data_IF_995070802865
#
_entry.id   IF_995070802865
#
_cell.length_a   1.000
_cell.length_b   1.000
_cell.length_c   1.000
_cell.angle_alpha   90.00
_cell.angle_beta   90.00
_cell.angle_gamma   90.00
#
_symmetry.space_group_name_H-M   'P 1'
#
loop_
_entity.id
_entity.type
_entity.pdbx_description
1 polymer ?
#
# COMPACT_ATOMS: atom_id res chain seq x y z
N UNK A 1 18.81 -23.88 -13.81
CA UNK A 1 18.79 -23.24 -12.86
C UNK A 1 17.60 -23.87 -11.39
N UNK A 2 17.65 -23.86 -10.27
CA UNK A 2 17.26 -24.55 -9.18
C UNK A 2 15.97 -23.68 -8.90
N UNK A 3 14.52 -24.53 -9.28
CA UNK A 3 13.43 -24.36 -8.97
C UNK A 3 13.12 -23.84 -7.75
N UNK A 4 12.74 -22.73 -7.45
CA UNK A 4 12.53 -22.25 -6.70
C UNK A 4 11.44 -22.89 -5.78
N UNK A 5 10.87 -22.81 -4.57
CA UNK A 5 9.68 -23.40 -4.54
C UNK A 5 8.45 -22.75 -3.89
N UNK A 6 7.20 -22.92 -3.52
CA UNK A 6 6.12 -21.66 -3.02
C UNK A 6 6.31 -21.96 -1.87
N UNK A 7 6.12 -20.70 -0.99
CA UNK A 7 6.30 -20.73 0.17
C UNK A 7 6.50 -19.66 1.10
N UNK A 8 6.12 -19.18 2.29
CA UNK A 8 6.37 -17.96 3.33
C UNK A 8 6.81 -17.07 2.54
N UNK A 9 7.42 -16.83 1.82
CA UNK A 9 8.60 -15.91 1.20
C UNK A 9 7.45 -15.50 -0.27
N UNK A 10 6.70 -16.46 -0.73
CA UNK A 10 5.75 -16.11 -1.84
C UNK A 10 4.70 -15.01 -1.29
N UNK A 11 4.34 -15.44 -0.04
CA UNK A 11 3.28 -14.60 0.11
C UNK A 11 3.96 -12.86 0.72
N UNK A 12 4.91 -12.70 0.48
CA UNK A 12 5.41 -11.22 0.49
C UNK A 12 4.58 -10.58 -0.78
N UNK A 13 4.86 -11.41 -1.92
CA UNK A 13 3.88 -10.64 -3.06
C UNK A 13 2.52 -10.03 -3.25
N UNK A 14 1.86 -11.63 -2.51
CA UNK A 14 0.64 -11.49 -1.73
C UNK A 14 -0.15 -10.22 -1.58
N UNK A 15 0.95 -10.20 -0.32
CA UNK A 15 0.42 -8.98 0.87
C UNK A 15 0.76 -7.75 0.23
N UNK A 16 1.48 -7.50 -0.84
CA UNK A 16 1.85 -6.15 -1.53
C UNK A 16 1.05 -5.57 -2.76
N UNK A 17 0.20 -6.97 -2.89
CA UNK A 17 -1.25 -6.96 -3.71
C UNK A 17 -2.13 -6.18 -2.93
N UNK A 18 -2.16 -6.74 -1.78
CA UNK A 18 -3.33 -6.09 -1.30
C UNK A 18 -3.28 -4.58 -0.22
N UNK A 19 -2.19 -4.77 -0.16
CA UNK A 19 -1.90 -3.29 0.02
C UNK A 19 -1.84 -2.05 -0.67
N UNK A 20 -2.32 -2.65 -2.22
CA UNK A 20 -2.18 -1.55 -3.27
C UNK A 20 -3.70 -1.97 -3.38
N UNK A 21 -4.34 -2.92 -2.70
CA UNK A 21 -5.79 -3.09 -3.37
C UNK A 21 -6.57 -2.58 -2.21
N UNK A 22 -5.86 -2.35 -0.97
CA UNK A 22 -6.26 -1.51 -0.14
C UNK A 22 -6.14 -0.34 0.42
N UNK A 23 -5.01 0.67 -0.56
CA UNK A 23 -5.23 1.99 -0.29
C UNK A 23 -4.90 2.78 -1.86
N UNK A 24 -5.01 1.94 -2.72
CA UNK A 24 -5.26 2.80 -3.87
C UNK A 24 -6.74 2.89 -4.40
N UNK A 25 -7.43 3.73 -5.18
CA UNK A 25 -8.79 4.02 -6.06
C UNK A 25 -8.16 3.38 -7.13
N UNK A 26 -9.05 2.55 -7.52
CA UNK A 26 -9.17 1.91 -8.86
C UNK A 26 -10.31 1.74 -9.47
N UNK A 27 -10.67 2.62 -10.36
CA UNK A 27 -12.07 3.15 -10.92
C UNK A 27 -13.31 3.38 -10.37
N UNK A 28 -12.60 4.43 -9.16
CA UNK A 28 -13.64 5.16 -8.14
C UNK A 28 -13.66 4.04 -6.42
N UNK A 29 -13.19 2.78 -6.78
CA UNK A 29 -13.23 1.80 -5.50
C UNK A 29 -11.56 1.77 -4.92
N UNK A 30 -11.76 1.86 -3.98
CA UNK A 30 -10.52 1.61 -2.80
C UNK A 30 -10.59 0.64 -1.66
N UNK A 31 -10.07 -0.44 -1.77
CA UNK A 31 -11.06 -1.36 -0.18
C UNK A 31 -11.09 -0.98 0.59
N UNK A 32 -9.82 -0.15 1.76
CA UNK A 32 -9.44 0.15 2.83
C UNK A 32 -10.64 1.14 3.00
N UNK A 33 -10.94 2.20 2.01
CA UNK A 33 -12.07 3.26 2.39
C UNK A 33 -13.66 2.42 2.44
N UNK A 34 -13.52 1.37 1.68
CA UNK A 34 -14.71 1.03 1.97
C UNK A 34 -14.70 0.35 3.33
N UNK A 35 -13.93 -1.06 3.81
CA UNK A 35 -13.23 -0.50 5.21
C UNK A 35 -13.86 -0.16 6.09
N UNK A 36 -12.76 1.43 6.59
CA UNK A 36 -13.28 2.36 6.98
C UNK A 36 -14.63 3.01 7.58
N UNK A 37 -14.96 2.86 6.26
CA UNK A 37 -16.33 3.79 6.18
C UNK A 37 -17.35 2.56 6.53
N UNK A 38 -17.36 1.40 6.62
CA UNK A 38 -18.08 0.08 7.26
C UNK A 38 -17.93 0.65 8.92
N UNK A 39 -16.96 0.16 9.44
CA UNK A 39 -16.55 0.85 10.70
C UNK A 39 -16.94 2.52 11.20
N UNK A 40 -17.42 2.99 10.58
CA UNK A 40 -18.08 4.39 10.76
C UNK A 40 -16.35 5.54 10.92
N UNK A 41 -14.94 4.91 10.49
CA UNK A 41 -13.98 5.94 10.19
C UNK A 41 -13.76 6.77 9.28
N UNK A 42 -13.25 7.76 9.43
CA UNK A 42 -12.95 8.72 7.99
C UNK A 42 -11.83 7.93 7.37
N UNK A 43 -11.96 8.21 6.07
CA UNK A 43 -10.77 7.38 5.26
C UNK A 43 -9.98 8.55 4.88
N UNK A 44 -10.56 9.78 5.17
CA UNK A 44 -9.20 11.17 4.65
C UNK A 44 -9.50 11.90 5.70
N UNK A 45 -8.73 12.80 5.94
CA UNK A 45 -8.82 13.78 6.98
C UNK A 45 -9.18 15.11 6.69
N UNK A 46 -9.99 15.55 5.03
CA UNK A 46 -11.10 15.62 4.56
C UNK A 46 -11.81 14.89 3.59
N UNK A 47 -12.80 14.90 3.43
CA UNK A 47 -13.87 14.21 2.82
C UNK A 47 -13.84 14.50 1.16
N UNK A 48 -13.72 16.42 1.44
CA UNK A 48 -13.71 16.83 0.02
C UNK A 48 -12.71 16.63 -0.90
N UNK A 49 -11.35 16.14 -0.65
CA UNK A 49 -10.33 15.62 -1.20
C UNK A 49 -10.24 14.23 -2.02
N UNK A 50 -11.62 13.52 -2.02
CA UNK A 50 -11.47 12.58 -2.58
C UNK A 50 -10.85 12.65 -4.03
N UNK A 51 -10.06 11.69 -4.52
CA UNK A 51 -9.80 12.07 -5.64
C UNK A 51 -10.42 11.65 -7.17
N UNK A 52 -10.55 12.11 -8.27
CA UNK A 52 -11.43 11.73 -9.30
C UNK A 52 -10.93 10.55 -9.73
N UNK A 53 -12.26 9.95 -10.82
CA UNK A 53 -11.90 8.53 -11.05
C UNK A 53 -10.40 7.86 -11.79
N UNK A 54 -9.06 8.32 -11.57
CA UNK A 54 -7.88 7.96 -11.89
C UNK A 54 -7.21 7.19 -10.88
N UNK A 55 -6.33 6.20 -11.43
CA UNK A 55 -5.34 5.45 -10.50
C UNK A 55 -4.48 7.08 -9.63
N UNK A 56 -4.99 7.09 -9.00
CA UNK A 56 -4.31 8.13 -7.85
C UNK A 56 -3.08 7.44 -7.05
N UNK A 57 -2.21 7.71 -7.38
CA UNK A 57 -0.75 6.91 -6.51
C UNK A 57 -0.21 8.13 -5.69
N UNK A 58 -1.47 9.29 -4.90
CA UNK A 58 -1.36 10.05 -3.92
C UNK A 58 -1.50 9.57 -2.99
N UNK A 59 -0.91 9.92 -1.50
CA UNK A 59 -1.41 9.96 -0.46
C UNK A 59 -2.11 11.15 -0.05
N UNK A 60 -2.07 11.70 -0.93
CA UNK A 60 -2.56 13.48 -1.00
C UNK A 60 -4.09 13.72 -1.59
N UNK A 61 -5.00 14.18 -1.22
CA UNK A 61 -5.63 14.64 -2.12
C UNK A 61 -5.56 15.73 -3.38
N UNK A 62 -6.75 16.32 -3.89
CA UNK A 62 -6.73 17.08 -4.70
C UNK A 62 -6.10 18.36 -4.33
N UNK A 63 -5.21 18.91 -4.71
CA UNK A 63 -4.77 20.44 -4.10
C UNK A 63 -4.17 20.13 -2.67
N UNK A 64 -4.16 18.85 -2.05
CA UNK A 64 -3.52 18.74 -0.71
C UNK A 64 -4.08 19.20 0.43
N UNK A 65 -5.85 18.95 -0.21
CA UNK A 65 -6.62 19.82 0.90
C UNK A 65 -7.26 18.55 2.14
N UNK A 66 -6.50 16.73 1.50
CA UNK A 66 -6.60 16.06 2.73
C UNK A 66 -5.52 14.89 2.64
N UNK A 67 -5.45 14.47 3.95
CA UNK A 67 -3.98 12.98 3.78
C UNK A 67 -5.34 12.27 3.71
N UNK A 68 -5.33 10.80 3.04
CA UNK A 68 -5.42 9.64 2.43
C UNK A 68 -5.19 8.79 3.75
N UNK A 69 -5.72 8.40 4.93
CA UNK A 69 -5.60 7.80 6.05
C UNK A 69 -5.20 6.06 5.25
N UNK A 70 -6.06 5.68 4.87
CA UNK A 70 -5.74 4.11 4.23
C UNK A 70 -4.43 3.95 3.60
N UNK A 71 -3.61 4.83 3.00
CA UNK A 71 -2.15 4.76 2.83
C UNK A 71 -0.89 4.06 3.84
N UNK A 72 -1.04 5.14 4.79
CA UNK A 72 -0.77 4.49 6.12
C UNK A 72 -0.97 3.24 6.84
N UNK A 73 -2.29 2.88 7.01
CA UNK A 73 -2.59 1.69 7.01
C UNK A 73 -2.10 0.46 6.40
N UNK A 74 -1.35 0.74 5.48
CA UNK A 74 -1.29 -0.82 4.54
C UNK A 74 0.48 -0.56 4.86
N UNK A 75 1.04 0.02 5.77
CA UNK A 75 1.93 -0.60 6.37
C UNK A 75 1.79 -1.91 7.53
N UNK A 76 0.67 -2.01 7.83
CA UNK A 76 0.50 -2.99 8.33
C UNK A 76 0.48 -4.49 7.61
N UNK A 77 0.37 -4.36 6.18
CA UNK A 77 0.87 -5.02 5.11
C UNK A 77 2.19 -5.37 4.67
N UNK A 78 2.72 -3.98 4.28
CA UNK A 78 3.90 -3.91 3.51
C UNK A 78 5.37 -4.10 4.67
N UNK A 79 4.79 -4.02 5.66
CA UNK A 79 6.06 -3.91 6.52
C UNK A 79 6.56 -5.78 6.43
N UNK A 80 5.33 -6.48 7.44
CA UNK A 80 4.99 -7.50 7.21
C UNK A 80 5.94 -8.37 5.86
N UNK A 81 4.77 -8.14 4.75
CA UNK A 81 5.56 -8.59 3.22
C UNK A 81 7.18 -8.67 3.02
N UNK A 82 7.87 -7.45 3.67
CA UNK A 82 9.39 -6.85 3.58
C UNK A 82 10.03 -8.13 4.68
N UNK A 83 9.32 -8.47 5.88
CA UNK A 83 10.35 -9.20 6.58
C UNK A 83 10.29 -10.45 6.34
N UNK A 84 9.27 -11.16 5.74
CA UNK A 84 8.67 -12.69 5.25
C UNK A 84 9.70 -12.54 3.71
N UNK A 85 9.79 -11.45 2.82
CA UNK A 85 10.88 -11.79 2.07
C UNK A 85 12.57 -11.70 2.39
N UNK A 86 12.38 -10.85 3.58
CA UNK A 86 14.39 -10.84 3.82
C UNK A 86 14.54 -12.75 4.49
N UNK A 87 13.79 -12.59 5.33
CA UNK A 87 13.74 -14.03 5.89
C UNK A 87 13.60 -15.38 4.72
N UNK A 88 13.26 -15.12 3.86
CA UNK A 88 12.86 -16.28 2.97
C UNK A 88 13.12 -16.02 1.45
N UNK A 89 14.24 -15.81 0.90
CA UNK A 89 15.03 -14.97 -0.06
C UNK A 89 14.80 -15.94 -0.87
N UNK A 90 14.67 -17.53 -0.63
CA UNK A 90 15.19 -18.52 -1.80
C UNK A 90 13.28 -19.01 -2.32
N UNK A 91 12.47 -18.41 -1.48
CA UNK A 91 10.93 -18.79 -2.06
C UNK A 91 10.62 -17.90 -3.68
N UNK A 92 9.98 -18.33 -4.13
CA UNK A 92 9.15 -17.88 -5.28
C UNK A 92 8.96 -16.56 -4.72
N UNK A 93 8.61 -15.68 -5.78
CA UNK A 93 8.56 -14.22 -5.61
C UNK A 93 8.85 -13.28 -4.37
N UNK A 94 9.70 -14.11 -3.78
CA UNK A 94 10.55 -13.58 -2.46
C UNK A 94 11.24 -12.22 -2.71
N UNK A 95 11.93 -12.29 -4.16
CA UNK A 95 12.71 -11.25 -4.62
C UNK A 95 11.83 -10.27 -5.05
N UNK A 96 10.93 -10.50 -5.95
CA UNK A 96 9.54 -8.91 -6.04
C UNK A 96 9.15 -8.71 -5.29
N UNK A 97 8.40 -9.38 -3.66
CA UNK A 97 7.83 -9.04 -2.73
C UNK A 97 8.67 -8.06 -2.17
N UNK A 98 10.01 -8.75 -1.84
CA UNK A 98 11.30 -7.27 -0.99
C UNK A 98 11.77 -6.61 -1.70
N UNK A 99 11.43 -5.67 -2.84
CA UNK A 99 11.79 -5.17 -3.33
C UNK A 99 10.67 -4.07 -3.71
N UNK A 100 9.84 -4.50 -3.81
CA UNK A 100 8.23 -3.53 -3.98
C UNK A 100 7.76 -3.33 -2.65
N UNK A 101 7.78 -4.33 -1.73
CA UNK A 101 7.15 -3.79 -0.26
C UNK A 101 8.45 -2.39 0.20
N UNK A 102 9.52 -2.66 -0.16
CA UNK A 102 10.48 -1.83 0.50
C UNK A 102 10.10 -0.60 -0.16
N UNK A 103 10.30 -0.28 -1.66
CA UNK A 103 9.95 0.93 -2.51
C UNK A 103 8.72 1.27 -2.00
N UNK A 104 7.75 0.85 -2.00
CA UNK A 104 6.17 1.25 -1.68
C UNK A 104 6.44 2.08 0.13
N UNK A 105 6.67 1.24 0.71
CA UNK A 105 7.04 1.65 2.13
C UNK A 105 7.63 2.88 2.40
N UNK A 106 9.10 3.05 1.64
CA UNK A 106 9.94 4.36 1.35
C UNK A 106 9.19 5.52 0.33
N UNK A 107 8.63 5.07 -0.13
CA UNK A 107 7.69 6.41 -0.93
C UNK A 107 6.89 6.39 0.03
N UNK A 108 5.87 5.81 0.68
CA UNK A 108 4.89 6.25 1.69
C UNK A 108 5.58 7.17 3.01
N UNK A 109 6.84 6.83 3.25
CA UNK A 109 7.75 7.44 4.67
C UNK A 109 8.04 8.94 3.92
N UNK A 110 8.65 9.15 2.95
CA UNK A 110 9.22 10.67 2.24
C UNK A 110 7.89 11.12 1.87
N UNK A 111 6.21 10.55 1.53
CA UNK A 111 5.35 11.29 0.91
C UNK A 111 4.60 12.69 1.61
N UNK A 112 5.33 12.75 2.86
CA UNK A 112 4.59 13.52 4.16
C UNK A 112 5.57 15.26 3.78
N UNK A 113 7.14 14.75 3.02
CA UNK A 113 7.88 15.76 2.58
C UNK A 113 7.16 16.95 1.53
N UNK A 114 6.65 16.18 0.85
CA UNK A 114 5.93 16.84 -0.37
C UNK A 114 4.79 17.74 0.33
N UNK A 115 4.33 17.41 1.45
CA UNK A 115 3.34 18.87 1.72
C UNK A 115 3.76 19.91 2.28
N UNK A 116 4.86 20.11 2.80
CA UNK A 116 5.64 21.23 3.21
C UNK A 116 6.57 21.82 2.44
N UNK A 117 6.65 21.47 1.30
CA UNK A 117 7.39 21.88 0.28
C UNK A 117 6.27 22.73 -0.75
#
# INVERSE_FOLDING_TARGET
>A
MKKKKLGLGSISLLLVIVAVLWSYNISGYCLGDQVLHALNLSAWSNEAATPDQTLSIVPFGHQAQGVHYTVFYALILLVPAFLLAIKNKDHLFAKVGKWTSLILTLLLLISPLFMIL
#
